data_IF_633175635717
#
_entry.id   IF_633175635717
#
_cell.length_a   1.000
_cell.length_b   1.000
_cell.length_c   1.000
_cell.angle_alpha   90.00
_cell.angle_beta   90.00
_cell.angle_gamma   90.00
#
_symmetry.space_group_name_H-M   'P 1'
#
loop_
_entity.id
_entity.type
_entity.pdbx_description
1 polymer ?
#
# COMPACT_ATOMS: atom_id res chain seq x y z
N UNK A 1 -12.82 20.28 -8.52
CA UNK A 1 -14.06 19.01 -7.40
C UNK A 1 -12.89 18.03 -7.41
N UNK A 2 -12.36 17.64 -6.68
CA UNK A 2 -11.73 16.15 -7.02
C UNK A 2 -10.88 16.47 -4.95
N UNK A 3 -11.59 16.00 -3.83
CA UNK A 3 -11.46 16.18 -2.63
C UNK A 3 -11.21 14.68 -2.37
N UNK A 4 -10.32 14.11 -3.40
CA UNK A 4 -9.91 12.54 -3.40
C UNK A 4 -8.72 12.38 -2.01
N UNK A 5 -9.00 11.27 -1.57
CA UNK A 5 -8.54 10.97 -0.33
C UNK A 5 -7.44 10.07 -0.32
N UNK A 6 -5.96 10.50 -0.17
CA UNK A 6 -5.09 9.73 -0.52
C UNK A 6 -4.68 8.96 0.55
N UNK A 7 -3.99 8.00 0.73
CA UNK A 7 -3.95 7.27 2.03
C UNK A 7 -2.41 7.06 1.14
N UNK A 8 -1.47 8.02 1.77
CA UNK A 8 0.00 7.50 2.64
C UNK A 8 0.42 7.14 3.70
N UNK A 9 0.95 5.63 3.41
CA UNK A 9 1.86 5.29 5.26
C UNK A 9 3.11 5.17 4.70
N UNK A 10 3.38 6.50 5.27
CA UNK A 10 4.88 7.27 5.57
C UNK A 10 5.21 6.32 6.65
N UNK A 11 6.80 5.33 5.86
CA UNK A 11 7.59 5.19 6.81
C UNK A 11 8.74 5.81 7.41
N UNK A 12 9.27 6.51 7.97
CA UNK A 12 10.01 7.40 8.41
C UNK A 12 11.38 6.99 7.12
N UNK A 13 11.21 8.41 6.61
CA UNK A 13 12.46 8.52 5.33
C UNK A 13 13.12 9.36 6.30
N UNK A 14 14.71 8.19 6.59
CA UNK A 14 15.85 8.78 7.04
C UNK A 14 16.05 10.64 6.56
N UNK A 15 16.08 11.38 7.21
CA UNK A 15 17.08 12.78 6.30
C UNK A 15 16.86 12.70 4.60
N UNK A 16 15.30 13.36 4.42
CA UNK A 16 15.24 13.80 3.38
C UNK A 16 15.79 15.40 3.05
N UNK A 17 16.18 15.76 1.86
CA UNK A 17 17.21 16.40 1.38
C UNK A 17 16.05 17.94 1.10
N UNK A 18 16.18 18.98 1.00
CA UNK A 18 15.20 20.33 0.62
C UNK A 18 14.86 20.66 -0.39
N UNK A 19 15.53 19.41 -1.48
CA UNK A 19 14.41 19.46 -2.88
C UNK A 19 13.67 18.69 -2.80
N UNK A 20 13.44 17.41 -2.21
CA UNK A 20 12.70 16.25 -1.86
C UNK A 20 11.16 16.97 -1.42
N UNK A 21 11.37 18.18 -0.65
CA UNK A 21 10.18 18.60 0.26
C UNK A 21 9.45 19.49 -0.40
N UNK A 22 10.25 20.53 -2.00
CA UNK A 22 8.93 21.08 -2.70
C UNK A 22 8.39 20.18 -4.09
N UNK A 23 8.96 19.19 -4.00
CA UNK A 23 8.08 18.36 -4.89
C UNK A 23 7.14 17.57 -4.43
N UNK A 24 7.06 17.35 -3.16
CA UNK A 24 5.86 16.77 -1.98
C UNK A 24 5.48 17.54 -1.96
N UNK A 25 5.30 18.75 -2.05
CA UNK A 25 4.14 20.12 -1.96
C UNK A 25 3.74 20.39 -2.85
N UNK A 26 4.29 20.15 -4.18
CA UNK A 26 3.62 19.92 -6.00
C UNK A 26 2.68 19.37 -5.69
N UNK A 27 3.13 17.73 -5.18
CA UNK A 27 2.32 16.72 -5.11
C UNK A 27 1.05 17.25 -4.16
N UNK A 28 1.43 17.38 -3.17
CA UNK A 28 0.23 17.92 -2.62
C UNK A 28 -1.33 18.75 -3.27
N UNK A 29 -0.62 19.65 -4.01
CA UNK A 29 -1.41 20.62 -4.27
C UNK A 29 -2.38 19.86 -5.30
N UNK A 30 -2.40 18.80 -5.46
CA UNK A 30 -2.93 17.75 -6.32
C UNK A 30 -4.29 16.97 -5.69
N UNK A 31 -3.85 16.43 -4.51
CA UNK A 31 -4.51 15.43 -3.95
C UNK A 31 -4.10 16.05 -2.40
N UNK A 32 -5.86 15.46 -1.64
CA UNK A 32 -5.78 15.83 -0.67
C UNK A 32 -5.38 14.07 0.19
N UNK A 33 -4.23 14.10 0.61
CA UNK A 33 -3.40 13.30 1.45
C UNK A 33 -3.84 13.05 3.23
N UNK A 34 -4.40 11.88 3.06
CA UNK A 34 -4.56 11.13 4.59
C UNK A 34 -3.44 10.03 4.67
N UNK A 35 -3.16 9.87 6.28
CA UNK A 35 -2.48 8.54 6.47
C UNK A 35 -2.85 7.80 7.90
N UNK A 36 -2.95 6.56 7.29
CA UNK A 36 -3.64 5.63 8.79
C UNK A 36 -2.49 5.57 10.02
N UNK A 37 -2.34 6.13 10.57
CA UNK A 37 -1.78 6.33 11.75
C UNK A 37 -1.77 4.18 12.59
N UNK A 38 -0.60 4.12 12.48
CA UNK A 38 -0.82 2.90 13.69
C UNK A 38 -0.23 3.02 15.17
N UNK A 39 -0.92 2.74 16.03
CA UNK A 39 -0.33 2.79 17.53
C UNK A 39 0.94 2.42 17.44
N UNK A 40 2.25 3.16 18.42
CA UNK A 40 3.90 2.33 18.77
C UNK A 40 4.33 3.51 17.51
N UNK A 41 4.02 3.86 16.56
CA UNK A 41 4.94 4.57 15.73
C UNK A 41 5.40 6.12 15.81
N UNK A 42 6.48 6.13 15.04
CA UNK A 42 7.53 7.42 14.66
C UNK A 42 6.38 8.81 15.54
N UNK A 43 5.99 9.40 16.27
CA UNK A 43 5.28 10.80 16.49
C UNK A 43 5.71 11.26 15.62
N UNK A 44 6.94 11.97 15.78
CA UNK A 44 7.94 12.77 14.67
C UNK A 44 7.60 13.14 13.69
N UNK A 45 7.29 11.65 13.06
CA UNK A 45 6.88 11.28 11.06
C UNK A 45 5.22 11.66 11.06
N UNK A 46 4.21 11.58 12.41
CA UNK A 46 3.33 12.03 12.53
C UNK A 46 3.25 13.60 12.53
N UNK A 47 3.89 14.21 13.12
CA UNK A 47 4.07 15.48 13.81
C UNK A 47 4.86 16.18 11.82
N UNK A 48 5.54 15.32 11.35
CA UNK A 48 5.87 15.54 10.16
C UNK A 48 4.31 16.14 9.07
N UNK A 49 3.96 14.92 8.89
CA UNK A 49 2.91 14.89 7.86
C UNK A 49 1.84 15.96 8.03
N UNK A 50 1.34 16.34 9.72
CA UNK A 50 0.89 17.16 10.49
C UNK A 50 1.03 18.82 9.66
N UNK A 51 2.66 18.90 9.97
CA UNK A 51 2.86 20.36 9.59
C UNK A 51 2.88 20.96 7.85
N UNK A 52 2.95 19.53 6.86
CA UNK A 52 2.52 19.85 5.50
C UNK A 52 1.11 19.47 5.48
N UNK A 53 0.04 19.81 6.38
CA UNK A 53 -1.57 19.37 5.97
C UNK A 53 -2.43 18.35 5.89
N UNK A 54 -1.13 17.19 5.84
CA UNK A 54 -1.69 15.40 5.94
C UNK A 54 -2.69 15.09 7.20
N UNK A 55 -3.51 14.72 6.78
CA UNK A 55 -4.56 14.19 8.01
C UNK A 55 -3.95 12.98 8.27
N UNK A 56 -3.41 12.96 9.66
CA UNK A 56 -3.02 11.36 10.48
C UNK A 56 -4.78 10.80 11.06
N UNK A 57 -5.05 9.79 10.64
CA UNK A 57 -6.34 9.29 10.66
C UNK A 57 -5.97 7.17 11.53
N UNK A 58 -6.00 7.57 12.69
CA UNK A 58 -5.46 6.35 13.51
C UNK A 58 -7.08 5.58 13.65
N UNK A 59 -6.93 3.98 13.78
CA UNK A 59 -7.89 3.10 13.69
C UNK A 59 -8.89 2.77 12.94
N UNK A 60 -8.61 3.79 12.14
CA UNK A 60 -9.69 3.65 10.88
C UNK A 60 -8.87 3.29 9.70
N UNK A 61 -8.25 2.54 9.53
CA UNK A 61 -7.14 2.18 8.71
C UNK A 61 -8.48 1.44 7.05
N UNK A 62 -9.13 0.62 7.32
CA UNK A 62 -10.17 -0.10 6.65
C UNK A 62 -10.73 1.11 5.86
N UNK A 63 -11.80 2.12 6.52
CA UNK A 63 -12.27 3.04 6.20
C UNK A 63 -11.81 4.00 5.55
N UNK A 64 -10.47 3.95 6.12
CA UNK A 64 -9.84 5.34 4.99
C UNK A 64 -9.53 4.57 3.57
N UNK A 65 -8.80 2.97 3.60
CA UNK A 65 -8.85 2.36 2.50
C UNK A 65 -10.43 2.56 1.55
N UNK A 66 -11.71 2.33 2.00
CA UNK A 66 -12.65 2.37 1.06
C UNK A 66 -12.70 3.84 0.29
N UNK A 67 -12.71 4.59 1.54
CA UNK A 67 -12.78 6.00 1.06
C UNK A 67 -12.16 6.56 -0.05
N UNK A 68 -10.47 5.78 0.23
CA UNK A 68 -9.76 6.41 -0.95
C UNK A 68 -9.37 6.16 -2.44
N UNK A 69 -8.93 7.26 -2.76
CA UNK A 69 -8.92 7.17 -4.81
C UNK A 69 -7.75 6.33 -5.07
N UNK A 70 -6.43 6.04 -4.18
CA UNK A 70 -5.22 6.03 -4.38
C UNK A 70 -4.71 5.41 -3.76
N UNK A 71 -3.70 4.34 -3.17
CA UNK A 71 -3.00 4.63 -1.97
C UNK A 71 -1.07 3.94 -2.16
N UNK A 72 -0.48 4.74 -1.36
CA UNK A 72 0.90 4.06 -1.22
C UNK A 72 1.01 3.23 0.14
N UNK A 73 0.67 1.60 -0.01
CA UNK A 73 1.13 1.12 1.30
C UNK A 73 2.23 0.30 1.30
N UNK A 74 2.69 0.14 2.54
CA UNK A 74 3.80 -0.75 3.14
C UNK A 74 3.60 -2.11 3.00
N UNK A 75 4.38 -2.52 2.50
CA UNK A 75 4.21 -4.32 2.17
C UNK A 75 3.77 -5.05 3.49
N UNK A 76 2.56 -5.79 3.52
CA UNK A 76 1.84 -6.97 4.82
C UNK A 76 0.60 -6.82 4.39
N UNK A 77 0.26 -7.52 5.33
CA UNK A 77 -1.23 -7.67 5.14
C UNK A 77 -2.32 -6.71 5.08
N UNK A 78 -1.85 -4.99 4.88
CA UNK A 78 -2.62 -4.44 4.71
C UNK A 78 -2.77 -4.16 2.81
N UNK A 79 -1.42 -4.75 2.09
CA UNK A 79 -1.51 -5.07 0.50
C UNK A 79 -3.10 -5.62 0.02
N UNK A 80 -2.57 -6.57 1.09
CA UNK A 80 -4.00 -7.76 0.72
C UNK A 80 -5.41 -7.28 1.26
N UNK A 81 -5.33 -6.57 2.15
CA UNK A 81 -6.84 -5.96 2.57
C UNK A 81 -7.04 -4.66 1.54
N UNK A 82 -6.18 -3.80 1.11
CA UNK A 82 -6.14 -2.86 -0.15
C UNK A 82 -7.26 -3.25 -1.21
N UNK A 83 -6.21 -4.81 -1.88
CA UNK A 83 -7.00 -5.21 -3.04
C UNK A 83 -7.96 -6.16 -3.09
N UNK A 84 -8.19 -6.74 -1.69
CA UNK A 84 -9.31 -7.11 -1.31
C UNK A 84 -11.40 -6.01 -1.95
N UNK A 85 -10.49 -4.90 -1.15
CA UNK A 85 -11.50 -3.57 -1.22
C UNK A 85 -11.50 -2.76 -2.82
N UNK A 86 -10.65 -3.53 -3.66
CA UNK A 86 -10.42 -3.06 -4.70
C UNK A 86 -9.83 -1.39 -5.25
N UNK A 87 -8.98 -0.89 -3.72
CA UNK A 87 -8.43 -0.25 -3.95
C UNK A 87 -7.14 -0.07 -4.78
N UNK A 88 -6.81 1.01 -6.07
CA UNK A 88 -5.35 0.53 -6.55
C UNK A 88 -4.44 1.40 -5.85
N UNK A 89 -3.32 0.41 -5.93
CA UNK A 89 -2.29 1.24 -5.06
C UNK A 89 -0.73 0.60 -5.88
N UNK A 90 0.21 1.49 -4.84
CA UNK A 90 1.61 0.61 -4.86
C UNK A 90 2.56 0.25 -3.69
N UNK A 91 2.96 -0.99 -3.76
CA UNK A 91 3.18 -1.89 -2.76
C UNK A 91 4.77 -1.14 -2.48
N UNK A 92 4.40 -0.95 -1.30
CA UNK A 92 6.21 0.43 -0.95
C UNK A 92 6.66 -0.80 0.05
N UNK A 93 7.77 -1.08 0.32
CA UNK A 93 9.39 -1.68 1.15
C UNK A 93 10.67 -1.11 1.27
N UNK A 94 10.60 -0.76 2.18
CA UNK A 94 11.84 -0.35 2.70
C UNK A 94 12.28 -0.86 3.91
N UNK A 95 13.89 -1.35 4.23
CA UNK A 95 14.30 -1.81 5.26
C UNK A 95 15.97 -1.87 5.34
N UNK A 96 16.34 -2.10 6.86
CA UNK A 96 17.92 -1.89 6.48
C UNK A 96 18.62 -2.87 5.40
N UNK A 97 19.75 -2.31 4.64
CA UNK A 97 20.24 -2.96 3.55
C UNK A 97 20.99 -4.62 3.82
N UNK A 98 20.80 -4.83 5.44
CA UNK A 98 21.18 -5.91 5.98
C UNK A 98 20.03 -7.11 5.70
N UNK A 99 18.81 -6.32 6.22
CA UNK A 99 18.04 -7.32 6.23
C UNK A 99 17.26 -7.88 4.86
N UNK A 100 17.45 -6.79 3.83
CA UNK A 100 17.07 -6.78 2.62
C UNK A 100 17.97 -7.69 1.76
N UNK A 101 19.10 -7.61 2.15
CA UNK A 101 20.24 -8.85 1.60
C UNK A 101 20.00 -10.15 2.18
N UNK A 102 20.06 -10.34 3.14
CA UNK A 102 19.53 -12.23 3.36
C UNK A 102 18.13 -12.38 3.27
N UNK A 103 16.58 -11.25 3.25
CA UNK A 103 15.75 -11.77 2.76
C UNK A 103 16.33 -11.99 1.23
N UNK A 104 16.81 -11.14 0.48
CA UNK A 104 16.41 -11.25 -1.04
C UNK A 104 17.57 -12.93 -1.04
N UNK A 105 18.73 -12.79 -0.28
CA UNK A 105 18.98 -14.32 -0.70
C UNK A 105 18.39 -16.39 -0.18
N UNK A 106 17.45 -15.67 0.90
CA UNK A 106 16.50 -16.57 1.23
C UNK A 106 15.23 -16.70 0.75
N UNK A 107 14.57 -15.85 0.45
CA UNK A 107 13.84 -15.85 -0.17
C UNK A 107 13.83 -16.32 -1.81
N UNK A 108 12.60 -17.47 -1.87
CA UNK A 108 12.44 -18.22 -3.46
C UNK A 108 11.26 -17.63 -3.78
N UNK A 109 10.73 -16.21 -3.09
CA UNK A 109 9.48 -15.49 -4.16
C UNK A 109 9.82 -14.63 -5.30
N UNK A 110 9.01 -14.41 -5.71
CA UNK A 110 9.37 -13.23 -7.19
C UNK A 110 8.76 -12.42 -6.50
N UNK A 111 7.75 -11.81 -5.38
CA UNK A 111 6.83 -11.01 -5.41
C UNK A 111 6.91 -10.66 -3.61
N UNK A 112 7.04 -9.39 -3.36
CA UNK A 112 6.92 -9.28 -1.65
C UNK A 112 5.58 -9.15 -1.17
N UNK A 113 4.70 -8.78 -2.33
CA UNK A 113 3.50 -8.51 -1.57
C UNK A 113 2.41 -9.51 -1.79
N UNK A 114 1.58 -9.70 -1.02
CA UNK A 114 0.53 -11.07 -0.49
C UNK A 114 -0.18 -10.66 -1.71
N UNK A 115 -0.88 -9.84 -2.58
CA UNK A 115 -1.23 -9.80 -3.50
C UNK A 115 -1.16 -10.46 -4.40
N UNK A 116 0.14 -10.20 -4.94
CA UNK A 116 1.05 -10.79 -5.79
C UNK A 116 1.47 -12.35 -5.86
N UNK A 117 1.58 -12.71 -4.53
CA UNK A 117 2.11 -13.89 -4.76
C UNK A 117 0.65 -14.74 -4.60
N UNK A 118 -0.73 -14.93 -4.10
CA UNK A 118 -2.03 -15.25 -4.25
C UNK A 118 -1.91 -15.38 -5.85
N UNK A 119 -1.60 -13.87 -6.85
CA UNK A 119 -2.05 -14.49 -8.17
C UNK A 119 -1.27 -14.61 -9.03
N UNK A 120 0.73 -14.75 -8.31
CA UNK A 120 1.31 -15.46 -9.39
C UNK A 120 1.89 -14.80 -9.96
N UNK A 121 1.04 -13.60 -10.10
CA UNK A 121 1.93 -12.55 -11.07
C UNK A 121 1.76 -11.14 -10.52
N UNK A 122 2.64 -10.38 -11.42
CA UNK A 122 3.08 -8.93 -11.30
C UNK A 122 1.71 -7.51 -11.44
N UNK A 123 0.32 -7.63 -10.76
CA UNK A 123 -0.78 -7.24 -10.65
C UNK A 123 -0.42 -5.51 -10.08
N UNK A 124 0.08 -5.69 -9.09
CA UNK A 124 -0.14 -4.63 -8.71
C UNK A 124 1.83 -3.80 -8.33
N UNK A 125 2.32 -2.87 -8.51
CA UNK A 125 3.57 -2.07 -8.73
C UNK A 125 4.19 -2.66 -7.19
N UNK A 126 5.74 -3.00 -7.11
CA UNK A 126 5.98 -3.16 -6.17
C UNK A 126 7.29 -1.78 -6.15
N UNK A 127 7.52 -1.41 -5.47
CA UNK A 127 8.92 -0.85 -5.37
C UNK A 127 9.57 -0.74 -3.95
N UNK A 128 10.73 -1.40 -4.39
CA UNK A 128 11.79 -2.11 -3.35
C UNK A 128 12.98 -1.01 -3.60
N UNK A 129 13.23 -0.70 -1.44
CA UNK A 129 14.65 0.11 -1.12
C UNK A 129 14.72 1.05 -2.02
N UNK A 130 15.57 1.77 -3.01
CA UNK A 130 15.95 2.74 -3.60
C UNK A 130 14.97 2.97 -4.75
N UNK A 131 14.19 2.36 -4.69
CA UNK A 131 13.20 2.57 -5.94
C UNK A 131 12.24 2.94 -5.69
N UNK A 132 11.73 2.97 -3.79
CA UNK A 132 10.57 3.27 -2.86
C UNK A 132 11.19 4.88 -3.01
N UNK A 133 11.03 5.98 -3.83
CA UNK A 133 11.20 7.49 -3.89
C UNK A 133 9.88 8.30 -4.53
N UNK A 134 9.89 9.86 -4.35
CA UNK A 134 8.72 10.42 -4.45
C UNK A 134 8.54 10.50 -5.64
N UNK A 135 9.76 10.94 -6.65
CA UNK A 135 9.32 11.07 -7.97
C UNK A 135 9.02 9.65 -8.65
N UNK A 136 9.31 8.01 -8.42
CA UNK A 136 9.40 7.19 -9.24
C UNK A 136 7.41 6.86 -8.46
N UNK A 137 7.34 6.69 -7.10
CA UNK A 137 6.11 6.42 -6.46
C UNK A 137 4.95 8.28 -6.96
N UNK A 138 4.83 9.25 -7.66
CA UNK A 138 4.15 10.21 -7.96
C UNK A 138 3.89 9.64 -9.66
N UNK A 139 4.80 8.67 -10.53
CA UNK A 139 4.86 8.75 -11.44
C UNK A 139 3.79 7.49 -11.39
N UNK A 140 4.29 6.66 -10.73
CA UNK A 140 3.66 4.86 -10.27
C UNK A 140 1.95 5.06 -10.11
N UNK A 141 1.89 6.32 -9.51
CA UNK A 141 0.59 6.69 -8.87
C UNK A 141 -0.56 7.45 -10.52
N UNK A 142 0.57 8.12 -10.97
CA UNK A 142 -0.49 8.82 -12.38
C UNK A 142 -0.87 7.83 -13.16
N UNK A 143 -0.07 6.31 -13.56
CA UNK A 143 -0.07 4.94 -14.21
C UNK A 143 -1.75 4.53 -13.83
N UNK A 144 -2.50 5.00 -12.65
CA UNK A 144 -3.50 4.72 -11.86
C UNK A 144 -4.19 5.76 -11.97
N UNK A 145 -4.22 6.85 -12.10
CA UNK A 145 -5.34 7.31 -12.02
C UNK A 145 -4.72 9.00 -12.79
N UNK A 146 -5.32 9.51 -14.01
CA UNK A 146 -5.09 10.95 -14.54
C UNK A 146 -5.45 12.17 -14.04
N UNK A 147 -6.06 11.87 -12.54
CA UNK A 147 -6.45 13.12 -12.03
C UNK A 147 -7.83 13.26 -12.41
N UNK A 148 -8.42 13.05 -13.68
CA UNK A 148 -10.20 13.00 -13.40
C UNK A 148 -10.83 11.30 -13.23
N UNK A 149 -10.08 10.65 -13.68
CA UNK A 149 -10.75 8.42 -13.68
C UNK A 149 -9.16 7.65 -13.86
N UNK A 150 -9.77 6.74 -13.39
CA UNK A 150 -9.14 5.34 -13.20
C UNK A 150 -8.51 4.98 -14.98
N UNK A 151 -7.34 5.37 -14.59
CA UNK A 151 -6.74 4.45 -16.11
C UNK A 151 -7.38 3.25 -16.54
N UNK A 152 -6.81 2.64 -17.99
CA UNK A 152 -6.64 0.87 -17.87
C UNK A 152 -6.11 0.43 -16.75
N UNK A 153 -4.78 0.61 -16.37
CA UNK A 153 -3.96 -0.20 -15.27
C UNK A 153 -4.53 -0.18 -13.60
N UNK A 154 -5.04 1.35 -13.39
CA UNK A 154 -5.88 1.62 -11.84
C UNK A 154 -7.30 0.33 -12.24
N UNK A 155 -7.94 0.29 -13.42
CA UNK A 155 -8.73 -0.50 -13.07
C UNK A 155 -9.20 -2.03 -13.48
N UNK A 156 -7.93 -2.28 -13.94
CA UNK A 156 -6.92 -3.64 -14.09
C UNK A 156 -6.69 -4.01 -12.00
N UNK A 157 -6.68 -2.94 -11.63
CA UNK A 157 -6.14 -3.67 -10.14
C UNK A 157 -7.78 -3.61 -9.31
N UNK A 158 -8.60 -2.59 -9.62
CA UNK A 158 -9.56 -2.73 -8.89
C UNK A 158 -10.13 -4.37 -9.13
N UNK A 159 -10.13 -4.83 -10.59
CA UNK A 159 -10.92 -6.13 -10.39
C UNK A 159 -10.05 -7.29 -10.21
N UNK A 160 -9.16 -6.88 -9.74
CA UNK A 160 -8.26 -8.34 -9.17
C UNK A 160 -8.44 -8.30 -7.57
N UNK A 161 -9.68 -7.57 -7.30
CA UNK A 161 -10.47 -7.99 -6.31
C UNK A 161 -11.32 -9.12 -6.26
N UNK A 162 -11.40 -9.77 -7.68
CA UNK A 162 -12.59 -10.48 -7.86
C UNK A 162 -11.67 -11.73 -7.67
N UNK A 163 -10.52 -11.90 -8.75
CA UNK A 163 -9.68 -12.92 -8.52
C UNK A 163 -8.91 -13.21 -7.42
N UNK A 164 -8.93 -12.36 -6.75
CA UNK A 164 -8.06 -12.60 -4.94
C UNK A 164 -9.49 -13.42 -4.12
N UNK A 165 -10.88 -12.75 -3.98
CA UNK A 165 -11.74 -13.59 -3.48
C UNK A 165 -11.91 -14.72 -4.07
N UNK A 166 -12.21 -15.31 -5.18
CA UNK A 166 -12.30 -16.37 -5.88
C UNK A 166 -11.26 -17.33 -5.23
N UNK A 167 -10.11 -17.29 -5.05
CA UNK A 167 -8.22 -17.74 -5.04
C UNK A 167 -8.85 -18.07 -3.36
N UNK A 168 -9.24 -16.79 -2.38
CA UNK A 168 -9.01 -17.24 -0.88
C UNK A 168 -10.47 -18.02 -0.76
N UNK A 169 -11.59 -17.98 -1.39
CA UNK A 169 -12.68 -18.68 -1.44
C UNK A 169 -13.68 -17.80 -0.53
N UNK A 170 -14.75 -18.44 -0.33
CA UNK A 170 -15.45 -17.67 0.77
C UNK A 170 -15.39 -18.56 2.53
N UNK A 171 -15.22 -19.65 2.45
CA UNK A 171 -15.21 -20.20 3.72
C UNK A 171 -13.85 -19.75 4.63
N UNK A 172 -14.64 -19.59 5.85
CA UNK A 172 -14.09 -18.96 7.46
C UNK A 172 -13.13 -20.03 7.16
N UNK A 173 -11.61 -19.17 7.34
CA UNK A 173 -10.38 -20.08 7.59
C UNK A 173 -10.65 -21.24 9.20
N UNK A 174 -11.05 -20.24 10.33
CA UNK A 174 -11.25 -20.84 11.32
C UNK A 174 -11.83 -22.64 11.27
N UNK A 175 -13.06 -22.48 10.44
CA UNK A 175 -14.10 -23.56 9.93
C UNK A 175 -13.23 -24.63 9.24
N UNK A 176 -12.58 -24.32 8.07
CA UNK A 176 -11.56 -25.76 7.62
C UNK A 176 -10.44 -25.94 8.55
N UNK A 177 -10.11 -24.96 9.65
CA UNK A 177 -9.01 -25.69 10.32
C UNK A 177 -9.20 -26.62 11.56
N UNK A 178 -10.76 -26.27 11.84
CA UNK A 178 -11.80 -26.60 12.93
C UNK A 178 -11.75 -28.41 11.89
N UNK A 179 -12.36 -28.07 10.95
CA UNK A 179 -13.17 -29.69 10.03
C UNK A 179 -11.42 -30.09 9.71
N UNK A 180 -10.34 -29.99 9.44
CA UNK A 180 -9.29 -30.40 9.07
C UNK A 180 -8.76 -31.18 10.94
N UNK A 181 -8.57 -30.78 11.23
CA UNK A 181 -8.25 -31.22 12.58
C UNK A 181 -9.14 -32.37 13.55
N UNK A 182 -10.20 -31.89 13.09
CA UNK A 182 -11.34 -33.03 13.68
C UNK A 182 -11.31 -34.33 12.45
N UNK A 183 -11.07 -34.03 11.59
CA UNK A 183 -10.76 -35.32 10.50
C UNK A 183 -9.74 -35.93 10.76
N UNK A 184 -8.33 -35.60 11.65
CA UNK A 184 -7.27 -36.25 11.86
C UNK A 184 -7.03 -36.87 13.31
N UNK A 185 -8.09 -36.57 13.96
CA UNK A 185 -8.22 -37.71 15.12
C UNK A 185 -9.00 -38.58 15.06
#
# INVERSE_FOLDING_TARGET
FLKDHFTVKLEPMAKTSRRSHAKFLKMRSLFAGKIAGAPGQDAEAYALAKKHGVQVVFGETRVLMQQATLGLIASGTATLEAALIGLPHIICYRTSALTYLLAKRLARVSYIGLPNILIGKMGIQERIQKDCHEDQLAKDLNTLHDGQSYTKKGWEQKRMSDELKSILGTQKASKSVAASILENL
#
